data_IF_053917022033
#
_entry.id   IF_053917022033
#
_cell.length_a   1.000
_cell.length_b   1.000
_cell.length_c   1.000
_cell.angle_alpha   90.00
_cell.angle_beta   90.00
_cell.angle_gamma   90.00
#
_symmetry.space_group_name_H-M   'P 1'
#
loop_
_entity.id
_entity.type
_entity.pdbx_description
1 polymer ?
#
# COMPACT_ATOMS: atom_id res chain seq x y z
N UNK A 1 68.48 -23.61 29.56
CA UNK A 1 67.17 -22.84 30.15
C UNK A 1 67.17 -21.54 30.21
N UNK A 2 68.15 -20.78 30.81
CA UNK A 2 68.06 -19.38 31.06
C UNK A 2 67.65 -18.25 30.04
N UNK A 3 67.85 -18.71 28.68
CA UNK A 3 67.67 -17.74 27.67
C UNK A 3 66.02 -17.92 27.32
N UNK A 4 65.58 -18.98 27.27
CA UNK A 4 64.76 -18.97 26.70
C UNK A 4 62.95 -18.17 28.02
N UNK A 5 63.91 -18.16 29.12
CA UNK A 5 62.83 -17.76 30.16
C UNK A 5 63.21 -16.33 29.87
N UNK A 6 63.54 -15.65 29.61
CA UNK A 6 63.95 -14.06 29.43
C UNK A 6 62.84 -13.71 28.03
N UNK A 7 62.63 -14.52 27.06
CA UNK A 7 61.63 -14.16 25.90
C UNK A 7 60.42 -14.33 26.22
N UNK A 8 59.71 -15.65 26.82
CA UNK A 8 58.65 -15.60 27.57
C UNK A 8 58.23 -14.13 28.31
N UNK A 9 59.32 -13.79 29.20
CA UNK A 9 59.07 -12.68 29.83
C UNK A 9 58.71 -11.06 28.79
N UNK A 10 59.61 -11.12 27.74
CA UNK A 10 59.32 -10.03 27.12
C UNK A 10 57.81 -10.01 25.87
N UNK A 11 57.58 -11.60 26.02
CA UNK A 11 56.44 -11.54 25.02
C UNK A 11 55.22 -11.47 25.61
N UNK A 12 55.67 -11.80 26.78
CA UNK A 12 53.89 -11.39 28.26
C UNK A 12 53.66 -9.85 28.22
N UNK A 13 54.75 -8.78 28.26
CA UNK A 13 54.88 -7.75 28.36
C UNK A 13 54.16 -6.85 26.72
N UNK A 14 54.20 -7.26 26.03
CA UNK A 14 53.52 -7.39 24.03
C UNK A 14 51.27 -7.07 24.26
N UNK A 15 51.27 -7.54 25.29
CA UNK A 15 50.54 -7.41 25.64
C UNK A 15 49.58 -6.53 26.55
N UNK A 16 50.23 -5.38 27.13
CA UNK A 16 49.81 -4.15 27.71
C UNK A 16 48.74 -3.60 26.79
N UNK A 17 47.79 -3.59 26.18
CA UNK A 17 47.37 -2.58 25.18
C UNK A 17 47.18 -1.38 25.83
N UNK A 18 47.82 -0.65 25.49
CA UNK A 18 48.28 1.09 25.91
C UNK A 18 46.56 1.55 25.45
N UNK A 19 46.27 1.64 26.86
CA UNK A 19 44.60 2.38 26.68
C UNK A 19 45.35 3.97 26.29
N UNK A 20 44.25 4.64 25.27
CA UNK A 20 44.39 5.91 24.99
C UNK A 20 44.12 6.97 26.20
N UNK A 21 45.24 8.00 26.43
CA UNK A 21 45.17 8.56 27.34
C UNK A 21 44.64 10.22 26.99
N UNK A 22 44.30 10.03 25.64
CA UNK A 22 43.77 11.60 24.75
C UNK A 22 42.66 10.87 23.86
N UNK A 23 42.01 11.97 23.71
CA UNK A 23 41.08 11.32 22.66
C UNK A 23 41.29 11.56 21.14
N UNK A 24 40.94 10.39 20.49
CA UNK A 24 41.16 10.33 18.83
C UNK A 24 39.76 10.05 18.25
N UNK A 25 39.93 11.37 17.27
CA UNK A 25 38.43 11.41 16.78
C UNK A 25 38.52 11.36 15.18
N UNK A 26 39.53 9.94 14.73
CA UNK A 26 40.22 10.10 13.37
C UNK A 26 38.92 9.30 12.62
N UNK A 27 38.05 8.28 13.43
CA UNK A 27 36.81 7.93 12.91
C UNK A 27 35.64 7.84 14.32
N UNK A 28 34.69 7.69 14.01
CA UNK A 28 33.60 7.27 14.92
C UNK A 28 34.21 6.07 16.27
N UNK A 29 35.16 4.57 15.58
CA UNK A 29 35.45 4.02 16.54
C UNK A 29 35.89 4.33 16.84
N UNK A 30 37.63 5.18 16.79
CA UNK A 30 38.50 5.38 17.41
C UNK A 30 38.50 6.64 18.35
N UNK A 31 37.13 7.11 18.00
CA UNK A 31 36.56 8.34 19.15
C UNK A 31 36.15 7.42 20.90
N UNK A 32 35.25 6.47 20.04
CA UNK A 32 34.66 5.39 21.31
C UNK A 32 35.13 4.59 21.86
N UNK A 33 36.37 3.64 21.27
CA UNK A 33 37.62 3.48 21.71
C UNK A 33 38.43 4.39 22.90
N UNK A 34 38.66 5.67 22.05
CA UNK A 34 39.73 6.23 23.77
C UNK A 34 38.79 6.73 24.32
N UNK A 35 37.59 6.92 24.11
CA UNK A 35 36.74 7.81 25.65
C UNK A 35 36.83 6.50 26.15
N UNK A 36 36.33 5.53 25.82
CA UNK A 36 36.25 4.63 26.97
C UNK A 36 37.41 3.36 27.48
N UNK A 37 39.09 4.03 26.80
CA UNK A 37 40.03 3.68 27.39
C UNK A 37 40.02 4.53 28.73
N UNK A 38 39.98 6.11 28.25
CA UNK A 38 40.01 7.06 29.61
C UNK A 38 38.96 6.88 30.16
N UNK A 39 37.57 6.84 30.08
CA UNK A 39 37.05 6.74 30.91
C UNK A 39 37.39 5.50 32.14
N UNK A 40 37.47 4.19 31.00
CA UNK A 40 38.18 3.15 32.34
C UNK A 40 39.40 3.12 32.91
N UNK A 41 40.06 4.45 33.01
CA UNK A 41 40.77 4.42 33.71
C UNK A 41 40.86 5.91 34.94
N UNK A 42 39.47 5.94 35.04
CA UNK A 42 38.91 6.42 36.07
C UNK A 42 38.12 6.18 36.96
N UNK A 43 38.29 6.72 38.03
CA UNK A 43 36.87 5.83 39.10
C UNK A 43 35.49 5.99 38.96
N UNK A 44 34.72 5.70 39.31
CA UNK A 44 33.39 5.49 39.00
C UNK A 44 32.69 6.72 38.59
N UNK A 45 32.91 7.25 39.99
CA UNK A 45 32.14 8.80 39.91
C UNK A 45 33.02 9.53 38.82
N UNK A 46 34.24 9.87 38.92
CA UNK A 46 34.81 10.63 37.71
C UNK A 46 34.09 9.81 36.45
N UNK A 47 34.32 8.86 36.06
CA UNK A 47 33.73 8.32 34.89
C UNK A 47 32.37 9.17 34.88
N UNK A 48 31.50 8.67 35.50
CA UNK A 48 29.91 9.41 35.53
C UNK A 48 29.86 11.33 35.50
N UNK A 49 30.80 11.65 36.18
CA UNK A 49 31.31 13.24 35.74
C UNK A 49 31.50 13.32 34.28
N UNK A 50 32.62 12.63 33.37
CA UNK A 50 33.00 12.83 32.34
C UNK A 50 32.19 12.24 31.26
N UNK A 51 31.24 11.78 31.41
CA UNK A 51 29.85 11.12 30.83
C UNK A 51 29.13 12.52 30.19
N UNK A 52 29.09 13.25 31.73
CA UNK A 52 28.38 14.27 31.82
C UNK A 52 28.86 15.60 31.30
N UNK A 53 30.03 15.75 31.31
CA UNK A 53 30.76 16.58 30.61
C UNK A 53 30.66 16.57 28.97
N UNK A 54 30.60 15.19 28.68
CA UNK A 54 30.72 14.90 27.24
C UNK A 54 29.07 14.74 27.06
N UNK A 55 28.51 15.14 27.60
CA UNK A 55 26.75 15.42 27.29
C UNK A 55 26.86 16.74 26.51
N UNK A 56 26.98 17.45 27.98
CA UNK A 56 26.78 18.56 27.66
C UNK A 56 27.62 19.41 26.59
N UNK A 57 29.16 18.85 26.13
CA UNK A 57 29.46 19.44 24.76
C UNK A 57 28.82 18.50 23.93
N UNK A 58 27.97 17.70 23.92
CA UNK A 58 27.18 17.56 22.41
C UNK A 58 26.25 18.29 21.96
N UNK A 59 25.58 18.36 23.52
CA UNK A 59 24.43 19.07 23.26
C UNK A 59 24.40 20.44 23.14
N UNK A 60 25.18 21.47 23.97
CA UNK A 60 25.42 22.81 23.92
C UNK A 60 26.70 22.74 23.62
N UNK A 61 27.66 22.42 23.25
CA UNK A 61 29.01 22.68 22.83
C UNK A 61 29.34 22.93 21.20
N UNK A 62 28.34 22.31 20.59
CA UNK A 62 28.22 21.97 19.20
C UNK A 62 27.35 22.38 18.55
N UNK A 63 27.50 22.98 17.10
CA UNK A 63 26.05 23.49 16.28
C UNK A 63 25.82 22.40 15.02
N UNK A 64 25.01 20.60 15.53
CA UNK A 64 25.15 20.25 14.63
C UNK A 64 23.51 19.36 14.59
N UNK A 65 22.97 18.85 13.95
CA UNK A 65 21.46 18.95 13.95
C UNK A 65 21.80 17.00 13.43
N UNK A 66 21.22 16.44 14.88
CA UNK A 66 21.06 14.80 14.72
C UNK A 66 22.75 14.33 15.45
N UNK A 67 21.87 12.78 16.21
CA UNK A 67 23.00 12.38 16.70
C UNK A 67 24.82 12.32 16.35
N UNK A 68 24.66 11.65 14.93
CA UNK A 68 25.82 11.47 13.91
C UNK A 68 26.77 12.76 13.76
N UNK A 69 26.04 13.76 13.40
CA UNK A 69 26.40 14.93 13.12
C UNK A 69 26.82 15.48 14.82
N UNK A 70 25.98 15.54 15.64
CA UNK A 70 26.46 16.00 16.69
C UNK A 70 27.49 15.28 17.73
N UNK A 71 27.93 13.91 17.24
CA UNK A 71 29.25 12.81 17.64
C UNK A 71 30.11 13.34 16.23
N UNK A 72 29.99 13.27 15.99
CA UNK A 72 31.31 13.90 14.43
C UNK A 72 31.75 15.34 15.14
N UNK A 73 30.85 16.47 15.31
CA UNK A 73 31.07 18.08 15.60
C UNK A 73 31.91 17.10 17.08
N UNK A 74 31.58 17.11 18.19
CA UNK A 74 32.04 16.66 19.43
C UNK A 74 33.31 16.40 19.35
N UNK A 75 33.32 15.03 18.76
CA UNK A 75 34.57 14.43 18.08
C UNK A 75 35.58 15.38 17.80
N UNK A 76 35.46 15.79 16.76
CA UNK A 76 36.23 17.38 16.49
C UNK A 76 36.38 18.30 17.46
N UNK A 77 35.85 19.05 18.43
CA UNK A 77 35.74 19.76 19.15
C UNK A 77 36.82 19.22 20.75
N UNK A 78 36.94 17.86 20.88
CA UNK A 78 37.73 17.37 21.85
C UNK A 78 38.72 16.82 21.08
N UNK A 79 39.20 16.57 20.06
CA UNK A 79 39.93 15.43 19.40
C UNK A 79 41.38 15.96 19.98
N UNK A 80 42.08 14.84 20.07
CA UNK A 80 43.95 15.01 21.65
C UNK A 80 43.63 15.74 22.63
N UNK A 81 41.89 16.10 22.97
CA UNK A 81 42.33 16.60 24.30
C UNK A 81 42.36 15.14 25.58
N UNK A 82 43.15 15.73 26.33
CA UNK A 82 42.92 14.67 27.67
C UNK A 82 41.78 15.09 28.56
N UNK A 83 41.47 14.73 29.38
CA UNK A 83 40.35 13.93 30.54
C UNK A 83 39.86 15.78 31.49
N UNK A 84 41.02 16.01 31.73
CA UNK A 84 40.77 17.37 32.19
C UNK A 84 40.93 18.73 31.59
N UNK A 85 41.14 18.19 30.27
CA UNK A 85 40.81 19.30 29.65
C UNK A 85 39.32 19.29 29.01
N UNK A 86 39.20 18.33 28.43
CA UNK A 86 37.57 18.03 28.63
C UNK A 86 36.10 18.77 29.31
N UNK A 87 37.00 18.25 30.79
CA UNK A 87 35.88 18.78 32.01
C UNK A 87 36.20 20.30 31.92
N UNK A 88 37.29 21.22 31.74
CA UNK A 88 36.88 22.41 31.88
C UNK A 88 36.60 23.18 30.79
N UNK A 89 36.74 22.40 29.45
CA UNK A 89 35.64 22.58 28.51
C UNK A 89 34.05 22.49 28.76
N UNK A 90 33.52 21.78 29.07
CA UNK A 90 32.52 21.41 29.48
C UNK A 90 32.02 23.18 30.97
N UNK A 91 33.00 22.50 31.78
CA UNK A 91 32.54 23.58 32.72
C UNK A 91 32.48 25.47 32.48
N UNK A 92 33.10 25.71 30.82
CA UNK A 92 32.91 26.63 30.22
C UNK A 92 31.49 26.62 29.70
N UNK A 93 31.47 25.54 28.99
CA UNK A 93 29.94 25.40 28.20
C UNK A 93 28.80 25.52 29.04
N UNK A 94 29.00 25.08 30.05
CA UNK A 94 27.96 24.83 31.13
C UNK A 94 27.28 26.46 31.80
N UNK A 95 28.78 26.70 32.17
CA UNK A 95 28.59 28.42 32.32
C UNK A 95 28.06 29.37 31.22
N UNK A 96 28.79 29.50 30.13
CA UNK A 96 28.10 29.87 29.18
C UNK A 96 26.34 29.52 28.41
N UNK A 97 26.05 28.29 28.70
CA UNK A 97 24.62 28.18 28.43
C UNK A 97 23.51 28.26 29.88
N UNK A 98 24.11 28.34 30.77
CA UNK A 98 23.24 28.70 32.07
C UNK A 98 23.04 27.33 32.82
N UNK A 99 23.59 26.41 32.40
CA UNK A 99 23.64 24.88 32.92
C UNK A 99 24.27 24.88 34.54
N UNK A 100 23.03 24.93 35.50
CA UNK A 100 23.89 24.30 36.29
C UNK A 100 25.05 23.10 36.60
N UNK A 101 25.71 22.99 36.30
CA UNK A 101 26.61 22.27 36.35
C UNK A 101 27.83 22.10 36.61
N UNK A 102 29.34 21.78 37.43
CA UNK A 102 30.46 21.96 37.66
C UNK A 102 31.18 20.46 37.17
N UNK A 103 32.17 20.53 37.30
CA UNK A 103 33.10 19.33 37.15
C UNK A 103 33.59 18.78 38.52
N UNK A 104 33.88 19.58 39.10
CA UNK A 104 33.95 19.61 41.18
C UNK A 104 32.76 19.02 41.90
N UNK A 105 31.40 19.15 41.14
CA UNK A 105 30.39 19.62 41.97
C UNK A 105 30.09 17.62 42.05
N UNK A 106 29.15 17.31 42.74
CA UNK A 106 28.72 15.68 42.89
C UNK A 106 27.80 15.53 41.04
N UNK A 107 28.27 13.90 40.80
CA UNK A 107 27.07 13.95 39.84
C UNK A 107 25.46 14.55 39.72
N UNK A 108 25.12 15.06 39.24
CA UNK A 108 23.78 15.60 38.82
C UNK A 108 22.76 15.01 37.55
N UNK A 109 22.89 14.69 36.68
CA UNK A 109 22.36 14.05 36.15
C UNK A 109 22.57 12.51 35.49
N UNK A 110 23.01 12.06 35.99
CA UNK A 110 23.37 10.60 36.49
C UNK A 110 23.75 9.61 35.51
N UNK A 111 23.44 8.44 35.59
CA UNK A 111 24.40 7.98 34.36
C UNK A 111 24.36 8.06 32.82
N UNK A 112 24.94 9.30 32.21
CA UNK A 112 24.75 9.25 30.86
C UNK A 112 25.48 8.40 30.01
N UNK A 113 25.09 7.79 28.74
CA UNK A 113 25.26 6.77 28.00
C UNK A 113 25.77 8.15 26.59
N UNK A 114 26.71 8.61 26.50
CA UNK A 114 27.33 9.83 25.25
C UNK A 114 27.10 8.82 23.80
N UNK A 115 27.46 7.74 24.38
CA UNK A 115 27.73 7.00 22.62
C UNK A 115 26.15 5.95 22.89
N UNK A 116 24.68 6.25 22.67
CA UNK A 116 24.20 5.64 22.95
C UNK A 116 23.93 4.14 22.59
N UNK A 117 23.28 2.87 22.91
CA UNK A 117 23.70 1.77 23.15
C UNK A 117 24.38 1.30 21.85
N UNK A 118 25.42 1.06 21.58
CA UNK A 118 26.13 0.34 20.35
C UNK A 118 25.36 -0.67 19.53
N UNK A 119 24.39 -0.30 19.28
CA UNK A 119 23.43 -1.19 18.82
C UNK A 119 23.46 0.31 17.50
N UNK A 120 24.51 0.51 17.07
CA UNK A 120 24.76 1.94 15.91
C UNK A 120 22.68 2.25 15.79
N UNK A 121 22.30 2.98 15.95
CA UNK A 121 20.64 2.92 16.12
C UNK A 121 20.19 1.96 14.99
N UNK A 122 20.06 1.18 15.59
CA UNK A 122 19.88 -0.39 14.66
C UNK A 122 19.05 0.46 13.40
N UNK A 123 19.96 1.25 12.05
CA UNK A 123 19.45 1.80 11.25
C UNK A 123 18.39 1.30 10.89
N UNK A 124 17.57 1.38 11.09
CA UNK A 124 16.35 0.82 10.39
C UNK A 124 16.43 0.44 8.86
N UNK A 125 16.44 -0.38 8.34
CA UNK A 125 16.70 -0.55 7.02
C UNK A 125 15.23 0.09 6.46
N UNK A 126 14.51 -0.26 6.87
CA UNK A 126 13.21 0.70 6.82
C UNK A 126 12.93 2.03 6.74
N UNK A 127 13.80 2.58 7.59
CA UNK A 127 13.75 4.23 7.43
C UNK A 127 14.66 4.82 6.49
N UNK A 128 14.22 4.84 5.30
CA UNK A 128 14.89 4.95 3.98
C UNK A 128 14.15 6.84 4.05
N UNK A 129 15.16 7.81 3.88
CA UNK A 129 15.10 8.95 3.78
C UNK A 129 14.48 9.13 2.19
N UNK A 130 13.29 9.20 1.47
CA UNK A 130 12.92 10.19 0.97
C UNK A 130 11.66 11.53 1.07
N UNK A 131 11.72 11.74 -0.08
CA UNK A 131 10.48 12.90 -0.16
C UNK A 131 8.98 12.73 -0.65
N UNK A 132 9.42 11.46 -1.70
CA UNK A 132 8.20 11.01 -2.67
C UNK A 132 8.55 9.65 -3.13
N UNK A 133 7.41 9.30 -4.05
CA UNK A 133 7.56 8.12 -4.57
C UNK A 133 7.47 8.43 -6.27
N UNK A 134 8.14 7.48 -7.12
CA UNK A 134 7.88 7.65 -8.99
C UNK A 134 7.29 6.96 -8.74
N UNK A 135 6.72 6.28 -10.24
CA UNK A 135 6.49 5.30 -11.37
C UNK A 135 6.75 5.24 -12.80
N UNK A 136 7.66 4.08 -12.86
CA UNK A 136 7.42 3.40 -14.04
C UNK A 136 7.07 2.34 -14.77
N UNK A 137 6.37 2.75 -15.84
CA UNK A 137 5.95 1.52 -16.78
C UNK A 137 6.00 1.14 -17.82
N UNK A 138 6.07 -0.34 -17.84
CA UNK A 138 6.37 -1.06 -19.44
C UNK A 138 5.92 -1.75 -19.49
N UNK A 139 5.62 -1.67 -21.06
CA UNK A 139 4.40 -2.76 -21.22
C UNK A 139 5.60 -4.54 -21.59
N UNK A 140 5.09 -5.45 -21.17
CA UNK A 140 6.34 -6.75 -21.26
C UNK A 140 5.07 -7.69 -21.80
N UNK A 141 6.15 -8.86 -22.41
CA UNK A 141 5.78 -10.02 -23.04
C UNK A 141 5.02 -9.34 -24.40
N UNK A 142 5.03 -10.53 -25.07
CA UNK A 142 3.95 -10.42 -26.51
C UNK A 142 3.35 -11.67 -26.99
N UNK A 143 2.04 -11.60 -27.63
CA UNK A 143 1.67 -12.52 -28.07
C UNK A 143 1.13 -12.27 -29.61
N UNK A 144 1.77 -11.41 -29.97
CA UNK A 144 1.30 -11.20 -31.97
C UNK A 144 -0.05 -10.03 -31.64
N UNK A 145 -0.41 -10.07 -30.71
CA UNK A 145 -1.55 -9.13 -30.68
C UNK A 145 -1.44 -7.70 -29.83
N UNK A 146 -0.30 -7.97 -29.29
CA UNK A 146 0.54 -6.86 -27.89
C UNK A 146 1.23 -6.97 -26.85
N UNK A 147 1.38 -6.10 -25.67
CA UNK A 147 1.62 -6.61 -24.62
C UNK A 147 0.87 -7.71 -24.16
N UNK A 148 1.48 -8.61 -23.15
CA UNK A 148 0.79 -9.69 -22.40
C UNK A 148 0.59 -8.94 -21.13
N UNK A 149 1.39 -8.29 -20.98
CA UNK A 149 2.12 -7.97 -19.09
C UNK A 149 2.30 -6.13 -18.54
N UNK A 150 2.02 -5.55 -17.95
CA UNK A 150 3.20 -4.49 -17.65
C UNK A 150 3.90 -4.42 -16.92
N UNK A 151 4.96 -4.10 -16.41
CA UNK A 151 5.76 -4.35 -15.68
C UNK A 151 5.80 -2.92 -14.86
N UNK A 152 5.75 -2.58 -13.48
CA UNK A 152 5.56 -1.13 -13.16
C UNK A 152 6.47 -1.46 -11.61
N UNK A 153 7.19 -0.58 -11.74
CA UNK A 153 8.77 -0.33 -10.94
C UNK A 153 8.45 0.91 -9.94
N UNK A 154 8.37 1.02 -9.04
CA UNK A 154 8.56 2.02 -8.04
C UNK A 154 9.98 2.35 -7.32
N UNK A 155 9.74 3.93 -7.71
CA UNK A 155 11.14 4.63 -7.23
C UNK A 155 11.06 5.17 -5.94
N UNK A 156 11.30 5.62 -4.77
CA UNK A 156 11.81 6.30 -3.73
C UNK A 156 12.60 7.33 -4.05
N UNK A 157 12.68 8.50 -4.27
CA UNK A 157 12.60 9.78 -4.74
C UNK A 157 13.04 11.11 -4.19
N UNK A 158 14.52 11.71 -4.13
CA UNK A 158 14.67 13.05 -3.09
C UNK A 158 13.83 13.96 -3.38
N UNK A 159 13.95 15.32 -3.11
CA UNK A 159 12.98 16.45 -3.30
C UNK A 159 13.28 17.03 -4.83
N UNK A 160 14.43 16.64 -5.29
CA UNK A 160 14.69 17.11 -6.35
C UNK A 160 14.74 15.65 -7.74
N UNK A 161 13.95 14.83 -7.02
CA UNK A 161 13.04 13.43 -7.75
C UNK A 161 14.32 12.49 -8.60
N UNK A 162 15.63 12.42 -7.93
CA UNK A 162 16.32 11.67 -7.88
C UNK A 162 16.02 10.35 -7.42
N UNK A 163 16.02 9.24 -7.64
CA UNK A 163 16.25 7.56 -7.04
C UNK A 163 17.12 7.85 -5.52
N UNK A 164 16.54 7.71 -4.55
CA UNK A 164 17.16 7.50 -3.49
C UNK A 164 17.95 6.03 -3.12
N UNK A 165 18.71 6.30 -2.87
CA UNK A 165 19.62 4.88 -2.88
C UNK A 165 19.33 4.15 -1.26
N UNK A 166 19.14 2.91 -1.25
CA UNK A 166 19.25 2.21 -0.19
C UNK A 166 19.39 0.89 -0.48
N UNK A 167 19.41 -0.10 0.52
CA UNK A 167 19.84 -1.42 1.12
C UNK A 167 19.66 -2.63 2.22
N UNK A 168 19.25 -3.80 1.97
CA UNK A 168 19.00 -4.42 3.04
C UNK A 168 17.26 -4.12 3.94
N UNK A 169 16.45 -3.24 3.19
CA UNK A 169 15.51 -2.73 3.76
C UNK A 169 14.59 -3.58 3.74
N UNK A 170 13.27 -3.76 3.95
CA UNK A 170 12.00 -4.94 3.96
C UNK A 170 10.83 -4.15 3.66
N UNK A 171 10.81 -3.05 3.21
CA UNK A 171 9.96 -2.12 2.09
C UNK A 171 8.66 -3.05 1.43
N UNK A 172 7.41 -2.90 2.90
CA UNK A 172 6.43 -3.58 1.93
C UNK A 172 6.02 -2.38 0.64
N UNK A 173 5.96 -3.20 -0.28
CA UNK A 173 5.33 -2.26 -1.68
C UNK A 173 3.84 -3.07 -2.11
N UNK A 174 2.62 -2.35 -1.90
CA UNK A 174 1.20 -2.69 -2.32
C UNK A 174 1.54 -1.95 -3.54
N UNK A 175 0.68 -2.69 -4.49
CA UNK A 175 -0.07 -2.64 -6.02
C UNK A 175 -1.43 -2.77 -5.26
N UNK A 176 -2.05 -1.57 -6.16
CA UNK A 176 -3.78 -1.69 -6.42
C UNK A 176 -3.78 -1.59 -7.75
N UNK A 177 -4.38 -2.14 -8.73
CA UNK A 177 -5.17 -1.48 -9.70
C UNK A 177 -6.96 -1.96 -9.50
N UNK A 178 -7.26 -0.63 -10.46
CA UNK A 178 -8.37 -0.39 -10.40
C UNK A 178 -8.54 -0.13 -11.85
N UNK A 179 -10.32 0.15 -12.09
CA UNK A 179 -11.14 0.48 -13.07
C UNK A 179 -11.98 1.08 -12.82
N UNK A 180 -11.95 2.26 -13.62
CA UNK A 180 -13.59 3.47 -13.09
C UNK A 180 -13.68 3.63 -11.51
N UNK A 181 -12.91 3.45 -10.74
CA UNK A 181 -12.62 3.53 -8.95
C UNK A 181 -12.86 2.25 -8.39
N UNK A 182 -13.36 0.92 -8.82
CA UNK A 182 -13.38 -0.56 -8.38
C UNK A 182 -11.78 -1.26 -9.35
N UNK A 183 -11.71 -1.71 -7.16
CA UNK A 183 -10.08 -2.49 -7.54
C UNK A 183 -10.61 -3.93 -8.05
N UNK A 184 -9.62 -3.48 -8.99
CA UNK A 184 -9.34 -4.64 -9.67
C UNK A 184 -8.21 -5.99 -9.10
N UNK A 185 -7.12 -5.87 -8.36
CA UNK A 185 -6.76 -6.15 -8.19
C UNK A 185 -5.78 -5.80 -6.93
N UNK A 186 -4.99 -6.72 -6.30
CA UNK A 186 -4.01 -6.02 -5.56
C UNK A 186 -2.28 -6.68 -5.64
N UNK A 187 -1.70 -6.91 -5.28
CA UNK A 187 -0.46 -7.59 -5.01
C UNK A 187 0.74 -6.72 -4.02
N UNK A 188 1.26 -7.77 -3.63
CA UNK A 188 2.15 -7.13 -2.38
C UNK A 188 3.29 -7.57 -2.87
N UNK A 189 4.82 -6.78 -2.08
CA UNK A 189 6.05 -7.18 -2.81
C UNK A 189 6.97 -6.83 -1.43
N UNK A 190 8.29 -7.18 -1.42
CA UNK A 190 9.00 -6.81 -0.80
C UNK A 190 10.04 -5.87 -1.27
N UNK A 191 10.05 -4.85 -1.40
CA UNK A 191 11.70 -3.53 -1.64
C UNK A 191 12.95 -3.56 -0.94
N UNK A 192 13.18 -4.39 -1.55
CA UNK A 192 14.99 -4.62 -0.43
C UNK A 192 15.56 -3.42 -0.73
N UNK A 193 15.94 -3.54 -1.82
CA UNK A 193 16.68 -2.46 -2.69
C UNK A 193 16.51 -1.50 -3.98
N UNK A 194 17.05 -0.92 -4.60
CA UNK A 194 17.11 -0.15 -5.30
C UNK A 194 16.99 -1.10 -6.96
N UNK A 195 17.45 -2.66 -6.79
CA UNK A 195 17.37 -3.17 -7.85
C UNK A 195 16.10 -3.65 -7.85
N UNK A 196 15.09 -3.52 -6.94
CA UNK A 196 13.33 -3.89 -6.90
C UNK A 196 13.29 -3.73 -8.54
N UNK A 197 12.83 -4.80 -8.87
CA UNK A 197 11.99 -5.40 -10.26
C UNK A 197 11.13 -4.70 -10.55
N UNK A 198 9.89 -4.72 -8.98
CA UNK A 198 8.61 -4.19 -8.83
C UNK A 198 7.34 -4.95 -9.25
N UNK A 199 6.40 -4.87 -9.76
CA UNK A 199 5.27 -5.61 -10.31
C UNK A 199 5.35 -6.27 -11.21
N UNK A 200 5.01 -7.26 -11.74
CA UNK A 200 4.86 -7.82 -13.19
C UNK A 200 3.02 -8.05 -13.47
N UNK A 201 2.20 -7.12 -13.84
CA UNK A 201 1.09 -7.20 -13.76
C UNK A 201 0.31 -8.00 -15.22
N UNK A 202 0.16 -9.29 -15.12
CA UNK A 202 -0.44 -9.90 -16.31
C UNK A 202 -1.61 -9.48 -16.32
N UNK A 203 -2.34 -9.26 -17.65
CA UNK A 203 -3.30 -9.01 -18.11
C UNK A 203 -4.70 -9.95 -18.34
N UNK A 204 -3.83 -11.44 -18.10
CA UNK A 204 -5.06 -12.39 -17.71
C UNK A 204 -5.07 -12.46 -16.64
N UNK A 205 -4.24 -12.07 -15.32
CA UNK A 205 -4.67 -12.12 -14.13
C UNK A 205 -6.79 -10.68 -13.68
N UNK A 206 -6.56 -9.92 -14.94
CA UNK A 206 -7.63 -9.17 -14.78
C UNK A 206 -9.04 -9.43 -15.73
N UNK A 207 -10.26 -10.03 -15.10
CA UNK A 207 -11.21 -10.26 -15.88
C UNK A 207 -11.12 -8.99 -17.18
N UNK A 208 -11.63 -9.12 -18.05
CA UNK A 208 -11.77 -8.81 -19.08
C UNK A 208 -13.14 -7.67 -19.00
N UNK A 209 -14.27 -8.66 -18.23
CA UNK A 209 -15.50 -7.59 -17.71
C UNK A 209 -15.48 -6.54 -16.80
N UNK A 210 -14.20 -6.41 -16.27
CA UNK A 210 -14.02 -5.60 -15.12
C UNK A 210 -13.40 -4.36 -15.56
N UNK A 211 -12.47 -4.74 -16.81
CA UNK A 211 -11.98 -3.29 -17.76
C UNK A 211 -12.86 -2.33 -18.47
N UNK A 212 -12.85 -1.05 -18.04
CA UNK A 212 -13.30 -0.09 -19.11
C UNK A 212 -12.73 0.47 -19.60
N UNK A 213 -13.17 0.82 -20.62
CA UNK A 213 -12.25 1.66 -22.10
C UNK A 213 -10.95 1.23 -22.13
N UNK A 214 -10.42 -0.19 -21.89
CA UNK A 214 -9.24 -0.56 -22.39
C UNK A 214 -8.23 0.26 -21.31
N UNK A 215 -8.88 0.22 -20.49
CA UNK A 215 -7.80 1.05 -19.53
C UNK A 215 -7.76 0.75 -18.16
N UNK A 216 -6.88 0.84 -17.10
CA UNK A 216 -6.55 0.99 -15.28
C UNK A 216 -5.59 2.14 -15.39
N UNK A 217 -6.62 2.10 -13.75
CA UNK A 217 -6.01 3.04 -13.01
C UNK A 217 -4.60 2.05 -11.93
N UNK A 218 -3.76 2.47 -11.67
CA UNK A 218 -2.78 2.13 -10.53
C UNK A 218 -3.11 3.00 -9.35
N UNK A 219 -2.40 2.30 -8.05
CA UNK A 219 -2.03 3.40 -7.31
C UNK A 219 -1.24 2.17 -6.68
N UNK A 220 0.34 2.78 -6.04
CA UNK A 220 1.54 2.23 -5.82
C UNK A 220 1.45 2.50 -4.01
N UNK A 221 1.78 1.92 -2.92
CA UNK A 221 1.92 2.80 -1.68
C UNK A 221 3.70 1.70 -1.19
N UNK A 222 4.62 2.47 -0.68
CA UNK A 222 5.49 2.03 -0.31
C UNK A 222 5.56 2.23 1.14
N UNK A 223 5.37 1.60 2.12
CA UNK A 223 5.45 1.79 3.59
C UNK A 223 7.37 1.95 4.01
N UNK A 224 7.70 2.82 4.52
CA UNK A 224 9.04 3.50 5.24
C UNK A 224 8.63 2.69 6.81
N UNK A 225 9.38 3.16 8.29
CA UNK A 225 9.25 3.16 9.10
C UNK A 225 8.50 4.88 9.78
N UNK A 226 9.16 5.74 8.84
CA UNK A 226 8.78 7.34 9.27
C UNK A 226 7.26 7.40 8.52
N UNK A 227 6.56 7.43 7.23
CA UNK A 227 6.17 7.15 6.55
C UNK A 227 5.21 6.27 5.77
N UNK A 228 4.13 6.29 4.67
CA UNK A 228 4.20 5.60 3.79
C UNK A 228 3.62 6.12 2.71
N UNK A 229 4.32 5.86 1.59
CA UNK A 229 4.42 6.73 0.22
C UNK A 229 3.42 6.73 -0.40
N UNK A 230 2.71 7.02 -1.43
CA UNK A 230 1.46 6.69 -2.10
C UNK A 230 1.67 7.65 -3.52
N UNK A 231 2.01 6.92 -4.72
CA UNK A 231 1.50 7.44 -6.02
C UNK A 231 0.50 7.04 -6.66
N UNK A 232 -0.50 7.59 -7.55
CA UNK A 232 -1.33 6.72 -8.42
C UNK A 232 -0.98 7.30 -9.67
N UNK A 233 -1.15 5.99 -10.72
CA UNK A 233 -1.00 6.36 -12.75
C UNK A 233 -2.62 6.24 -13.16
N UNK A 234 -3.17 6.83 -13.40
CA UNK A 234 -4.43 7.54 -14.46
C UNK A 234 -4.46 6.89 -15.73
N UNK A 235 -5.04 5.95 -16.22
CA UNK A 235 -5.35 5.23 -17.59
C UNK A 235 -4.53 5.12 -18.51
N UNK A 236 -3.61 3.72 -17.72
CA UNK A 236 -2.85 2.92 -18.06
C UNK A 236 -3.53 2.28 -19.20
N UNK A 237 -2.84 2.23 -20.35
CA UNK A 237 -3.67 1.13 -21.89
C UNK A 237 -3.46 -0.44 -21.36
N UNK A 238 -4.47 -1.21 -21.35
CA UNK A 238 -4.12 -2.65 -21.56
C UNK A 238 -4.87 -3.25 -22.73
N UNK A 239 -4.07 -4.23 -23.11
CA UNK A 239 -4.24 -5.10 -24.13
C UNK A 239 -5.72 -6.10 -24.39
N UNK A 240 -6.60 -5.38 -24.68
CA UNK A 240 -8.01 -6.31 -24.23
C UNK A 240 -7.96 -7.98 -24.74
N UNK A 241 -7.36 -8.10 -25.92
CA UNK A 241 -6.58 -9.41 -26.01
C UNK A 241 -6.17 -10.58 -25.27
N UNK A 242 -5.54 -9.60 -24.43
CA UNK A 242 -4.43 -10.45 -23.36
C UNK A 242 -5.66 -10.73 -21.83
N UNK A 243 -6.84 -9.90 -21.82
CA UNK A 243 -7.07 -9.95 -20.61
C UNK A 243 -8.46 -11.63 -20.44
N UNK A 244 -8.15 -11.66 -18.88
CA UNK A 244 -9.08 -12.98 -18.92
C UNK A 244 -10.28 -13.12 -19.06
N UNK A 245 -10.46 -13.59 -19.99
CA UNK A 245 -11.95 -14.16 -20.63
C UNK A 245 -12.51 -15.46 -19.66
N UNK A 246 -13.77 -15.29 -19.38
CA UNK A 246 -14.41 -16.69 -18.61
C UNK A 246 -14.32 -17.64 -19.34
N UNK A 247 -13.74 -19.15 -18.87
CA UNK A 247 -14.18 -20.04 -19.42
C UNK A 247 -15.63 -20.84 -20.36
N UNK A 248 -15.43 -21.24 -21.42
CA UNK A 248 -16.96 -21.31 -21.66
C UNK A 248 -17.49 -22.30 -20.73
N UNK A 249 -18.81 -21.81 -20.59
CA UNK A 249 -19.70 -22.96 -19.61
C UNK A 249 -19.59 -24.45 -20.15
N UNK A 250 -19.77 -25.36 -19.37
CA UNK A 250 -19.12 -26.71 -19.81
C UNK A 250 -20.54 -27.51 -19.23
N UNK A 251 -21.36 -27.23 -20.75
CA UNK A 251 -22.75 -27.72 -20.90
C UNK A 251 -22.61 -29.35 -19.97
N UNK A 252 -23.08 -29.50 -19.19
CA UNK A 252 -23.66 -31.21 -18.38
C UNK A 252 -24.55 -31.88 -19.61
N UNK A 253 -23.56 -32.70 -20.77
CA UNK A 253 -24.50 -33.13 -21.78
C UNK A 253 -25.25 -34.40 -21.16
N UNK A 254 -26.33 -34.17 -20.43
CA UNK A 254 -27.05 -35.49 -19.85
C UNK A 254 -28.24 -34.95 -20.43
N UNK A 255 -28.82 -33.88 -21.21
CA UNK A 255 -30.09 -33.71 -22.31
C UNK A 255 -30.33 -34.80 -22.99
N UNK A 256 -30.95 -35.60 -22.46
CA UNK A 256 -31.94 -36.40 -23.83
C UNK A 256 -32.24 -35.75 -25.17
N UNK A 257 -32.29 -36.20 -26.49
CA UNK A 257 -32.16 -35.59 -27.21
C UNK A 257 -33.63 -36.48 -27.66
N UNK A 258 -34.27 -34.98 -27.50
CA UNK A 258 -35.37 -35.07 -28.04
C UNK A 258 -36.04 -34.74 -29.35
N UNK A 259 -36.19 -36.34 -30.43
CA UNK A 259 -36.12 -36.35 -31.99
C UNK A 259 -36.91 -35.65 -32.01
N UNK A 260 -36.49 -34.34 -33.14
CA UNK A 260 -37.16 -33.73 -34.12
C UNK A 260 -38.45 -33.91 -34.96
N UNK A 261 -38.36 -35.89 -35.14
CA UNK A 261 -39.96 -36.03 -35.83
C UNK A 261 -40.78 -36.36 -35.43
N UNK A 262 -41.56 -35.51 -34.42
CA UNK A 262 -43.12 -35.85 -33.98
C UNK A 262 -43.77 -34.63 -34.83
N UNK A 263 -44.14 -35.24 -36.15
CA UNK A 263 -45.12 -34.25 -37.10
C UNK A 263 -46.43 -34.46 -36.29
N UNK A 264 -46.93 -33.01 -36.26
CA UNK A 264 -48.39 -32.63 -36.19
C UNK A 264 -48.66 -32.85 -37.14
N UNK A 265 -49.83 -33.27 -37.81
CA UNK A 265 -50.86 -33.53 -38.41
C UNK A 265 -51.87 -32.14 -39.30
N UNK A 266 -51.94 -31.01 -38.42
CA UNK A 266 -52.32 -30.23 -38.92
C UNK A 266 -52.06 -28.80 -39.52
N UNK A 267 -51.44 -28.44 -40.15
CA UNK A 267 -50.46 -27.07 -40.83
C UNK A 267 -49.76 -27.16 -42.09
N UNK A 268 -50.56 -26.30 -43.20
CA UNK A 268 -50.31 -26.60 -44.21
C UNK A 268 -48.88 -25.65 -45.36
N UNK A 269 -48.65 -26.60 -45.81
CA UNK A 269 -47.35 -26.62 -46.69
C UNK A 269 -46.56 -25.31 -47.28
N UNK A 270 -44.71 -25.35 -46.66
CA UNK A 270 -43.86 -24.63 -47.26
C UNK A 270 -43.79 -24.83 -48.76
N UNK A 271 -43.27 -23.79 -49.29
CA UNK A 271 -42.84 -23.82 -50.26
C UNK A 271 -41.24 -23.94 -50.38
N UNK A 272 -40.29 -24.66 -51.40
CA UNK A 272 -39.13 -25.05 -50.87
C UNK A 272 -37.91 -24.31 -51.30
N UNK A 273 -37.06 -23.82 -50.79
CA UNK A 273 -35.41 -22.86 -50.98
C UNK A 273 -34.75 -23.70 -50.74
N UNK A 274 -33.42 -24.33 -51.69
CA UNK A 274 -32.66 -24.74 -52.43
C UNK A 274 -31.74 -25.37 -51.43
N UNK A 275 -30.92 -26.72 -51.71
CA UNK A 275 -30.47 -27.43 -50.94
C UNK A 275 -28.51 -27.60 -51.21
N UNK A 276 -28.24 -26.16 -51.68
CA UNK A 276 -26.64 -26.04 -51.62
C UNK A 276 -25.96 -24.45 -50.54
N UNK A 277 -26.54 -24.44 -49.72
CA UNK A 277 -26.31 -23.44 -48.30
C UNK A 277 -25.26 -24.13 -47.33
N UNK A 278 -24.05 -24.37 -47.71
CA UNK A 278 -23.27 -24.51 -46.70
C UNK A 278 -23.02 -23.96 -45.41
N UNK A 279 -22.98 -24.59 -44.17
CA UNK A 279 -23.50 -23.87 -43.03
C UNK A 279 -22.42 -22.68 -42.57
N UNK A 280 -21.94 -21.55 -42.76
CA UNK A 280 -21.39 -20.76 -41.84
C UNK A 280 -21.53 -20.77 -40.55
N UNK A 281 -20.95 -21.06 -40.38
CA UNK A 281 -20.88 -21.31 -38.38
C UNK A 281 -20.69 -19.31 -37.75
N UNK A 282 -21.85 -18.97 -38.08
CA UNK A 282 -22.11 -17.69 -36.95
C UNK A 282 -21.84 -17.97 -35.60
N UNK A 283 -21.11 -17.42 -35.01
CA UNK A 283 -20.90 -17.25 -33.29
C UNK A 283 -22.97 -16.88 -33.13
N UNK A 284 -23.26 -17.23 -32.19
CA UNK A 284 -24.51 -16.69 -31.53
C UNK A 284 -24.32 -15.47 -30.79
N UNK A 285 -24.95 -14.57 -31.56
CA UNK A 285 -25.50 -12.98 -30.97
C UNK A 285 -26.30 -13.17 -29.30
N UNK A 286 -25.79 -12.42 -28.60
CA UNK A 286 -25.94 -12.92 -26.86
C UNK A 286 -27.53 -12.58 -27.09
N UNK A 287 -28.77 -13.38 -26.43
CA UNK A 287 -29.67 -13.29 -26.43
C UNK A 287 -30.14 -11.83 -25.32
N UNK A 288 -30.97 -11.07 -25.83
CA UNK A 288 -31.07 -9.73 -25.55
C UNK A 288 -31.92 -9.95 -24.47
N UNK A 289 -31.68 -8.96 -23.49
CA UNK A 289 -31.96 -8.94 -22.15
C UNK A 289 -33.69 -8.79 -22.09
N UNK A 290 -34.39 -9.89 -21.51
CA UNK A 290 -35.84 -9.81 -21.21
C UNK A 290 -36.67 -8.39 -20.77
N UNK A 291 -35.73 -7.74 -20.21
CA UNK A 291 -36.09 -7.15 -19.22
C UNK A 291 -35.45 -5.34 -19.07
N UNK A 292 -36.39 -4.06 -19.23
CA UNK A 292 -35.37 -2.89 -19.52
C UNK A 292 -34.65 -2.75 -17.92
N UNK A 293 -33.51 -2.08 -17.92
CA UNK A 293 -32.71 -1.91 -16.71
C UNK A 293 -33.43 -1.11 -15.88
N UNK A 294 -34.09 0.02 -16.22
CA UNK A 294 -35.08 1.36 -15.76
C UNK A 294 -36.38 0.39 -14.80
N UNK A 295 -36.65 -1.09 -15.31
CA UNK A 295 -37.87 -1.77 -14.44
C UNK A 295 -37.02 -2.34 -13.46
N UNK A 296 -35.42 -2.65 -13.38
CA UNK A 296 -34.92 -3.34 -12.31
C UNK A 296 -35.03 -2.19 -11.62
N UNK A 297 -34.14 -0.99 -11.42
CA UNK A 297 -34.10 -0.14 -10.55
C UNK A 297 -35.53 0.24 -9.89
N UNK A 298 -36.93 0.51 -10.33
CA UNK A 298 -37.81 0.82 -10.17
C UNK A 298 -38.67 -0.35 -9.13
N UNK A 299 -38.34 -1.64 -9.67
CA UNK A 299 -38.50 -2.79 -8.70
C UNK A 299 -37.70 -2.65 -7.03
N UNK A 300 -36.56 -2.93 -7.78
CA UNK A 300 -35.72 -2.70 -6.10
C UNK A 300 -36.22 -1.18 -5.37
N UNK A 301 -36.56 -0.64 -5.59
CA UNK A 301 -36.70 0.62 -5.01
C UNK A 301 -38.26 0.11 -4.48
N UNK A 302 -39.17 -0.31 -4.95
CA UNK A 302 -40.36 -0.96 -4.66
C UNK A 302 -40.21 -1.97 -3.88
N UNK A 303 -39.32 -2.79 -3.65
CA UNK A 303 -38.89 -4.16 -2.78
C UNK A 303 -38.63 -3.22 -1.49
N UNK A 304 -37.65 -2.42 -1.80
CA UNK A 304 -37.02 -1.38 -0.63
C UNK A 304 -38.28 -0.88 0.05
N UNK A 305 -39.02 -0.21 -0.77
CA UNK A 305 -40.25 1.10 0.26
C UNK A 305 -41.20 -0.07 0.51
N UNK A 306 -41.88 -1.84 0.28
CA UNK A 306 -42.43 -2.48 1.12
C UNK A 306 -41.88 -3.68 1.80
N UNK A 307 -40.57 -3.17 2.30
CA UNK A 307 -40.00 -4.00 3.57
C UNK A 307 -39.19 -5.32 2.65
N UNK A 308 -39.63 -5.63 1.43
CA UNK A 308 -39.47 -7.16 1.18
C UNK A 308 -38.18 -6.93 0.60
N UNK A 309 -37.11 -6.85 1.73
CA UNK A 309 -35.42 -6.74 1.59
C UNK A 309 -35.02 -7.55 0.99
N UNK A 310 -35.67 -9.04 1.52
CA UNK A 310 -34.72 -10.19 0.71
C UNK A 310 -35.20 -10.20 -1.37
N UNK A 311 -36.62 -9.74 -1.14
CA UNK A 311 -36.25 -9.32 -2.94
C UNK A 311 -35.38 -8.40 -3.73
N UNK A 312 -35.50 -7.19 -2.99
CA UNK A 312 -34.35 -5.99 -3.10
C UNK A 312 -32.92 -6.98 -3.24
N UNK A 313 -32.30 -7.57 -1.90
CA UNK A 313 -31.11 -7.83 -2.32
C UNK A 313 -31.13 -8.79 -3.02
N UNK A 314 -31.70 -10.25 -3.56
CA UNK A 314 -31.42 -10.65 -4.62
C UNK A 314 -32.14 -9.90 -6.41
N UNK A 315 -32.56 -8.71 -6.37
CA UNK A 315 -32.42 -7.90 -7.55
C UNK A 315 -31.20 -7.22 -7.83
N UNK A 316 -30.34 -7.55 -6.90
CA UNK A 316 -28.73 -6.82 -6.58
C UNK A 316 -27.50 -7.97 -6.47
N UNK A 317 -26.33 -7.61 -6.77
CA UNK A 317 -25.18 -8.33 -6.83
C UNK A 317 -24.17 -6.93 -6.61
N UNK A 318 -24.29 -6.29 -5.71
CA UNK A 318 -23.57 -4.94 -5.16
C UNK A 318 -22.52 -5.92 -4.39
N UNK A 319 -21.10 -5.48 -4.18
CA UNK A 319 -20.16 -6.21 -3.82
C UNK A 319 -20.19 -5.19 -2.48
N UNK A 320 -20.59 -4.47 -2.16
CA UNK A 320 -20.98 -2.99 -1.28
C UNK A 320 -21.83 -3.38 0.27
N UNK A 321 -22.65 -3.90 -0.74
CA UNK A 321 -23.87 -4.08 0.28
C UNK A 321 -23.71 -5.19 1.22
N UNK A 322 -22.51 -6.60 0.90
CA UNK A 322 -21.87 -7.41 1.74
C UNK A 322 -22.89 -8.56 2.07
N UNK A 323 -23.39 -8.97 2.76
CA UNK A 323 -24.38 -10.15 3.29
C UNK A 323 -25.76 -9.58 2.52
N UNK A 324 -26.90 -10.57 3.20
CA UNK A 324 -28.13 -9.90 2.89
C UNK A 324 -28.23 -9.41 4.43
N UNK A 325 -27.49 -10.10 5.43
CA UNK A 325 -27.87 -9.56 7.02
C UNK A 325 -27.26 -8.12 7.22
N UNK A 326 -26.06 -7.70 6.52
CA UNK A 326 -25.19 -6.62 6.41
C UNK A 326 -26.73 -5.30 5.49
N UNK A 327 -27.34 -5.91 4.03
CA UNK A 327 -28.14 -4.98 3.51
C UNK A 327 -29.26 -4.61 4.33
N UNK A 328 -30.24 -5.80 4.94
CA UNK A 328 -31.05 -5.53 5.78
C UNK A 328 -30.94 -5.06 6.92
N UNK A 329 -29.93 -4.53 7.38
CA UNK A 329 -29.49 -4.30 8.83
C UNK A 329 -30.25 -2.80 9.05
N UNK A 330 -31.29 -3.04 10.45
CA UNK A 330 -32.22 -2.02 11.07
C UNK A 330 -31.55 -0.89 11.41
N UNK A 331 -30.04 -0.48 11.64
CA UNK A 331 -29.60 0.46 12.23
C UNK A 331 -28.86 1.18 11.20
N UNK A 332 -28.12 0.44 9.96
CA UNK A 332 -26.82 0.57 8.86
C UNK A 332 -27.65 0.41 7.75
N UNK A 333 -27.77 -0.17 7.11
CA UNK A 333 -28.61 -1.04 6.14
C UNK A 333 -30.18 -0.50 5.55
N UNK A 334 -30.53 -1.24 4.74
CA UNK A 334 -32.13 -0.74 3.82
C UNK A 334 -32.79 -1.49 4.84
N UNK A 335 -32.87 -1.84 5.71
CA UNK A 335 -33.16 -2.28 7.13
C UNK A 335 -34.11 -0.96 7.36
N UNK A 336 -33.40 0.40 7.87
CA UNK A 336 -33.69 1.35 8.39
C UNK A 336 -34.59 2.25 7.69
N UNK A 337 -34.90 1.60 6.50
CA UNK A 337 -35.84 2.42 5.51
C UNK A 337 -37.44 1.82 6.15
N UNK A 338 -38.04 2.95 5.87
CA UNK A 338 -39.40 2.81 6.07
C UNK A 338 -40.21 2.79 4.94
N UNK A 339 -39.85 3.59 4.00
CA UNK A 339 -40.52 4.32 2.69
C UNK A 339 -39.35 4.99 1.53
N UNK A 340 -39.98 4.25 0.81
CA UNK A 340 -38.97 5.46 -0.46
C UNK A 340 -40.60 6.15 -1.39
N UNK A 341 -40.66 6.98 -1.95
CA UNK A 341 -40.78 8.15 -2.83
C UNK A 341 -40.06 7.92 -3.84
N UNK A 342 -40.61 7.89 -4.88
CA UNK A 342 -39.80 7.91 -6.22
C UNK A 342 -40.61 8.75 -7.12
N UNK A 343 -39.63 9.93 -7.35
CA UNK A 343 -40.00 11.09 -8.16
C UNK A 343 -38.91 10.95 -9.53
N UNK A 344 -38.03 10.29 -9.89
CA UNK A 344 -37.67 10.13 -11.27
C UNK A 344 -36.63 9.24 -11.57
N UNK A 345 -36.99 8.46 -12.48
CA UNK A 345 -35.99 7.51 -12.57
C UNK A 345 -35.87 7.08 -14.29
N UNK A 346 -34.37 7.31 -14.32
CA UNK A 346 -34.08 7.96 -16.02
C UNK A 346 -32.54 6.86 -16.49
N UNK A 347 -32.49 6.22 -17.52
CA UNK A 347 -31.37 5.69 -18.23
C UNK A 347 -30.99 6.59 -18.48
N UNK A 348 -29.35 6.45 -18.49
CA UNK A 348 -28.32 7.11 -18.61
C UNK A 348 -27.39 6.77 -20.09
N UNK A 349 -27.05 4.98 -19.96
CA UNK A 349 -26.43 4.70 -20.92
C UNK A 349 -26.58 3.36 -20.26
N UNK A 350 -26.96 2.11 -21.74
CA UNK A 350 -27.96 1.03 -22.07
C UNK A 350 -27.15 0.22 -22.81
N UNK A 351 -26.58 -0.85 -22.86
CA UNK A 351 -26.01 -1.68 -23.90
C UNK A 351 -26.29 -3.40 -23.26
N UNK A 352 -25.80 -3.91 -23.78
CA UNK A 352 -26.55 -5.67 -23.61
C UNK A 352 -26.01 -6.18 -21.96
N UNK A 353 -24.65 -5.36 -21.70
CA UNK A 353 -24.06 -5.87 -20.45
C UNK A 353 -24.21 -5.34 -19.69
N UNK A 354 -24.27 -3.99 -19.62
CA UNK A 354 -24.17 -2.57 -18.34
C UNK A 354 -25.15 -1.59 -18.74
N UNK A 355 -25.90 -1.36 -17.59
CA UNK A 355 -26.92 0.09 -17.79
C UNK A 355 -25.87 0.80 -16.45
N UNK A 356 -26.32 2.30 -16.41
CA UNK A 356 -26.42 3.21 -15.79
C UNK A 356 -27.61 4.18 -15.91
N UNK A 357 -28.46 3.87 -14.92
CA UNK A 357 -29.83 4.84 -14.32
C UNK A 357 -29.71 5.49 -13.34
N UNK A 358 -30.07 6.86 -13.54
CA UNK A 358 -30.37 7.91 -12.59
C UNK A 358 -31.96 8.25 -11.89
N UNK A 359 -31.69 7.87 -10.93
CA UNK A 359 -33.01 8.02 -9.99
C UNK A 359 -32.78 9.41 -8.97
N UNK A 360 -34.17 9.95 -9.01
CA UNK A 360 -34.29 10.89 -7.60
C UNK A 360 -35.43 10.53 -6.80
N UNK A 361 -35.45 10.29 -5.58
CA UNK A 361 -36.34 9.78 -4.76
C UNK A 361 -36.16 10.29 -3.36
N UNK A 362 -36.87 9.88 -2.26
CA UNK A 362 -37.20 10.14 -1.17
C UNK A 362 -37.32 9.01 -0.34
N UNK A 363 -36.28 9.14 1.13
CA UNK A 363 -36.22 8.04 2.07
C UNK A 363 -36.84 8.39 3.17
N UNK A 364 -38.07 8.02 3.86
CA UNK A 364 -37.97 8.19 5.22
C UNK A 364 -37.75 6.87 5.89
N UNK A 365 -36.65 6.74 6.63
CA UNK A 365 -36.96 6.23 8.14
C UNK A 365 -37.65 5.94 8.60
N UNK A 366 -37.25 4.63 10.00
CA UNK A 366 -38.48 4.83 10.89
C UNK A 366 -38.67 5.20 12.11
N UNK A 367 -37.48 5.93 12.10
CA UNK A 367 -37.85 7.52 12.99
C UNK A 367 -38.98 8.64 12.26
N UNK A 368 -38.91 8.69 11.01
CA UNK A 368 -40.20 9.30 9.99
C UNK A 368 -39.52 10.81 9.80
N UNK A 369 -37.75 10.64 9.45
CA UNK A 369 -37.14 11.21 8.80
C UNK A 369 -37.08 11.18 7.64
N UNK A 370 -37.55 12.40 6.41
CA UNK A 370 -37.45 12.39 4.85
C UNK A 370 -35.74 13.07 4.59
N UNK A 371 -34.96 12.12 3.83
CA UNK A 371 -33.86 12.81 3.15
C UNK A 371 -34.21 12.47 2.03
N UNK A 372 -34.19 13.08 0.92
CA UNK A 372 -34.06 13.52 -0.59
C UNK A 372 -32.74 12.99 -1.13
N UNK A 373 -33.03 11.88 -1.94
CA UNK A 373 -31.53 11.53 -2.60
C UNK A 373 -31.64 11.24 -3.97
N UNK A 374 -30.23 12.24 -4.63
CA UNK A 374 -29.95 11.57 -5.85
C UNK A 374 -28.78 10.87 -5.91
N UNK A 375 -29.29 9.38 -6.75
CA UNK A 375 -28.73 8.40 -7.02
C UNK A 375 -28.38 7.92 -8.62
N UNK A 376 -27.58 7.51 -8.92
CA UNK A 376 -26.64 6.85 -9.59
C UNK A 376 -27.09 5.17 -9.47
N UNK A 377 -27.39 4.68 -10.32
CA UNK A 377 -27.58 2.70 -10.18
C UNK A 377 -26.83 2.41 -11.43
N UNK A 378 -25.76 1.52 -10.88
CA UNK A 378 -25.03 0.82 -12.07
C UNK A 378 -26.12 -0.20 -12.07
N UNK A 379 -26.36 -1.46 -13.03
CA UNK A 379 -26.82 -2.51 -13.21
C UNK A 379 -26.07 -3.54 -14.32
N UNK A 380 -25.84 -4.50 -14.13
CA UNK A 380 -25.12 -5.72 -14.80
C UNK A 380 -25.85 -6.46 -15.54
N UNK A 381 -26.16 -7.23 -16.68
CA UNK A 381 -26.96 -8.23 -17.36
C UNK A 381 -25.56 -9.15 -16.49
N UNK A 382 -26.67 -10.18 -15.90
CA UNK A 382 -26.66 -11.79 -15.23
C UNK A 382 -26.98 -12.36 -16.26
N UNK A 383 -27.28 -13.62 -17.03
CA UNK A 383 -27.45 -14.57 -17.82
C UNK A 383 -28.73 -13.75 -18.21
N UNK A 384 -29.25 -12.92 -18.88
CA UNK A 384 -30.33 -12.37 -19.05
C UNK A 384 -30.99 -11.72 -18.01
N UNK A 385 -30.67 -11.41 -17.00
CA UNK A 385 -31.53 -10.58 -15.75
C UNK A 385 -30.44 -9.28 -15.23
N UNK A 386 -31.29 -8.33 -15.43
CA UNK A 386 -30.72 -7.25 -14.89
C UNK A 386 -30.42 -7.24 -13.37
N UNK A 387 -29.16 -7.03 -13.06
CA UNK A 387 -28.73 -7.02 -11.22
C UNK A 387 -28.30 -5.34 -10.79
N UNK A 388 -28.51 -5.10 -9.89
CA UNK A 388 -28.20 -3.73 -9.26
C UNK A 388 -26.54 -4.19 -8.67
N UNK A 389 -25.79 -3.89 -9.53
CA UNK A 389 -24.05 -3.64 -9.12
C UNK A 389 -23.33 -2.51 -8.68
N UNK A 390 -23.75 -1.71 -8.57
CA UNK A 390 -23.44 -0.41 -7.71
C UNK A 390 -24.38 0.64 -7.62
N UNK A 391 -24.32 1.15 -6.43
CA UNK A 391 -25.21 1.74 -5.87
C UNK A 391 -24.64 3.01 -5.49
N UNK A 392 -24.56 4.29 -5.95
CA UNK A 392 -24.17 5.88 -5.68
C UNK A 392 -24.74 7.03 -5.36
N UNK A 393 -24.96 7.39 -3.99
CA UNK A 393 -25.59 8.47 -3.86
C UNK A 393 -24.64 10.03 -4.52
N UNK A 394 -25.58 10.88 -5.27
CA UNK A 394 -24.56 11.93 -5.97
C UNK A 394 -25.08 13.49 -4.66
N UNK A 395 -24.34 13.88 -4.03
CA UNK A 395 -23.98 15.15 -3.89
C UNK A 395 -25.27 16.01 -4.58
#
# INVERSE_FOLDING_TARGET
MKKFSFLLVFSLLLFTACKKDHVDATNTKTLQSSINDMASSLTTIKQIKFNEALYILKTFGVEADGDVAELKALGQLINGKKVPEIMSLADQVAQKNGIEWASTAPPSLGEMNIFGDEKAKESDPNDVKASSLSIITRPTGDDGNGATALQIIPRLVDAAGKPVSFTGAGLEATLEVFSNGVKLSTAKNLMQDNNFKGFNLKFSSIAASKVVDNKIDITISVKTTAKTFKMSKIGLDVNPSALKVPAPAVVDSTVVPQDPSAVDPNSPVANPADPNATPATTPATPKQPAADPKATVNKFLNNVSSQNLKAAFDASSNPNWGSYESFSNPTSGFGSVKNVSVKNITPNAVNANSASVNATYDVTDKNGKTTALKVTFGLKNVNGDWKISSYKINP
#
